data_IF_170666990104
#
_entry.id   IF_170666990104
#
_cell.length_a   1.000
_cell.length_b   1.000
_cell.length_c   1.000
_cell.angle_alpha   90.00
_cell.angle_beta   90.00
_cell.angle_gamma   90.00
#
_symmetry.space_group_name_H-M   'P 1'
#
loop_
_entity.id
_entity.type
_entity.pdbx_description
1 polymer ?
#
# COMPACT_ATOMS: atom_id res chain seq x y z
N UNK A 1 -28.60 23.88 4.24
CA UNK A 1 -26.94 23.37 4.58
C UNK A 1 -26.02 22.91 3.45
N UNK A 2 -25.14 23.52 2.82
CA UNK A 2 -24.62 23.80 2.21
C UNK A 2 -24.08 22.13 1.79
N UNK A 3 -24.32 21.20 0.47
CA UNK A 3 -22.57 20.31 0.78
C UNK A 3 -21.73 20.75 0.10
N UNK A 4 -20.74 19.85 1.28
CA UNK A 4 -19.57 20.19 0.79
C UNK A 4 -19.12 18.61 0.38
N UNK A 5 -19.78 18.39 -0.77
CA UNK A 5 -18.99 18.22 -2.14
C UNK A 5 -17.46 18.65 -2.75
N UNK A 6 -16.78 18.42 -1.89
CA UNK A 6 -15.45 18.72 -2.28
C UNK A 6 -14.80 17.30 -2.61
N UNK A 7 -15.71 16.81 -3.90
CA UNK A 7 -14.93 15.36 -5.04
C UNK A 7 -13.75 15.80 -5.31
N UNK A 8 -12.95 15.59 -4.21
CA UNK A 8 -10.53 16.17 -4.85
C UNK A 8 -10.81 15.65 -6.12
N UNK A 9 -10.84 15.52 -6.84
CA UNK A 9 -10.29 14.29 -7.80
C UNK A 9 -8.83 15.11 -7.75
N UNK A 10 -8.15 14.00 -7.29
CA UNK A 10 -6.99 13.24 -7.58
C UNK A 10 -5.55 14.00 -7.98
N UNK A 11 -5.20 14.96 -6.87
CA UNK A 11 -3.88 15.47 -7.66
C UNK A 11 -3.47 14.04 -6.05
N UNK A 12 -3.42 13.09 -6.90
CA UNK A 12 -3.01 11.67 -6.07
C UNK A 12 -1.36 11.84 -5.61
N UNK A 13 -1.23 12.88 -4.90
CA UNK A 13 0.21 12.89 -4.49
C UNK A 13 0.92 11.22 -4.55
N UNK A 14 1.99 11.25 -4.97
CA UNK A 14 2.84 10.18 -4.96
C UNK A 14 2.58 9.04 -3.47
N UNK A 15 2.59 10.53 -2.42
CA UNK A 15 2.70 9.57 -0.90
C UNK A 15 1.39 9.21 -0.72
N UNK A 16 0.01 9.89 -1.00
CA UNK A 16 -1.08 9.31 -1.14
C UNK A 16 -1.54 7.91 -1.84
N UNK A 17 -0.97 8.13 -3.26
CA UNK A 17 -0.78 6.47 -4.12
C UNK A 17 0.01 5.60 -3.00
N UNK A 18 0.95 5.85 -2.56
CA UNK A 18 1.55 5.04 -1.72
C UNK A 18 0.80 4.35 -0.55
N UNK A 19 0.26 5.34 0.28
CA UNK A 19 -0.64 5.12 1.37
C UNK A 19 -1.94 4.04 0.71
N UNK A 20 -2.54 4.58 0.27
CA UNK A 20 -3.51 3.49 -0.31
C UNK A 20 -3.43 2.63 -1.16
N UNK A 21 -1.77 2.03 -1.68
CA UNK A 21 -1.44 0.95 -2.02
C UNK A 21 -1.21 -0.29 -0.99
N UNK A 22 -0.53 0.54 0.64
CA UNK A 22 0.01 0.07 1.50
C UNK A 22 -1.23 -0.75 2.12
N UNK A 23 -2.33 0.19 2.57
CA UNK A 23 -3.88 -0.30 2.86
C UNK A 23 -3.45 -1.84 2.09
N UNK A 24 -3.96 -1.71 0.73
CA UNK A 24 -4.61 -2.64 0.06
C UNK A 24 -3.94 -3.90 0.34
N UNK A 25 -2.23 -3.69 0.26
CA UNK A 25 -1.64 -5.07 0.53
C UNK A 25 -1.25 -5.46 1.49
N UNK A 26 -2.13 -4.33 2.59
CA UNK A 26 -1.82 -4.99 4.17
C UNK A 26 -3.27 -5.75 4.24
N UNK A 27 -4.04 -5.62 3.77
CA UNK A 27 -5.61 -6.70 3.87
C UNK A 27 -5.68 -7.52 2.71
N UNK A 28 -5.29 -7.71 2.01
CA UNK A 28 -4.31 -9.44 0.67
C UNK A 28 -3.84 -9.82 2.00
N UNK A 29 -2.42 -9.32 2.39
CA UNK A 29 -1.43 -9.92 3.70
C UNK A 29 -2.38 -10.94 4.61
N UNK A 30 -3.13 -10.36 5.24
CA UNK A 30 -3.75 -10.47 6.36
C UNK A 30 -4.94 -11.37 6.41
N UNK A 31 -5.81 -11.64 4.62
CA UNK A 31 -6.12 -12.79 4.37
C UNK A 31 -5.63 -13.58 3.87
N UNK A 32 -4.06 -13.82 3.49
CA UNK A 32 -3.85 -14.58 2.89
C UNK A 32 -2.86 -15.85 4.73
N UNK A 33 -2.52 -14.68 5.60
CA UNK A 33 -2.25 -15.14 6.86
C UNK A 33 -3.75 -15.84 7.61
N UNK A 34 -4.77 -15.69 7.25
CA UNK A 34 -6.07 -15.97 8.15
C UNK A 34 -6.45 -17.20 7.27
N UNK A 35 -6.26 -17.48 5.85
CA UNK A 35 -6.86 -18.32 4.95
C UNK A 35 -5.82 -18.43 3.72
N UNK A 36 -4.67 -19.09 4.03
CA UNK A 36 -3.44 -19.18 2.87
C UNK A 36 -3.98 -20.28 2.05
N UNK A 37 -5.18 -19.95 1.09
CA UNK A 37 -5.43 -20.32 0.23
C UNK A 37 -4.50 -19.75 -1.74
N UNK A 38 -3.76 -20.60 -2.57
CA UNK A 38 -2.74 -20.27 -3.06
C UNK A 38 -3.39 -18.88 -3.86
N UNK A 39 -4.27 -18.72 -4.10
CA UNK A 39 -4.82 -16.98 -4.41
C UNK A 39 -4.92 -15.95 -3.96
N UNK A 40 -5.11 -16.33 -2.75
CA UNK A 40 -4.91 -15.41 -1.39
C UNK A 40 -3.22 -15.07 -1.49
N UNK A 41 -2.54 -15.61 -1.33
CA UNK A 41 -1.20 -15.56 -1.31
C UNK A 41 -0.67 -14.97 -2.66
N UNK A 42 -0.88 -15.12 -3.90
CA UNK A 42 -0.31 -14.64 -5.27
C UNK A 42 -1.31 -12.84 -5.18
N UNK A 43 -2.68 -12.84 -4.43
CA UNK A 43 -2.90 -11.40 -4.44
C UNK A 43 -2.17 -10.68 -3.54
N UNK A 44 -1.78 -11.14 -2.42
CA UNK A 44 -0.74 -10.53 -1.30
C UNK A 44 0.72 -9.94 -2.27
N UNK A 45 0.94 -10.96 -2.98
CA UNK A 45 2.37 -10.81 -3.67
C UNK A 45 2.22 -9.82 -4.53
N UNK A 46 1.12 -9.74 -5.12
CA UNK A 46 0.74 -8.85 -6.31
C UNK A 46 0.60 -7.61 -6.00
N UNK A 47 -0.36 -7.36 -5.06
CA UNK A 47 -0.35 -6.24 -3.62
C UNK A 47 0.93 -6.07 -3.37
N UNK A 48 1.53 -6.33 -2.98
CA UNK A 48 3.08 -5.80 -2.32
C UNK A 48 4.01 -5.15 -3.39
N UNK A 49 4.14 -6.02 -4.83
CA UNK A 49 5.24 -6.18 -6.19
C UNK A 49 4.12 -4.31 -6.25
N UNK A 50 3.08 -4.44 -6.21
CA UNK A 50 1.89 -2.66 -6.87
C UNK A 50 2.54 -1.53 -6.00
N UNK A 51 2.49 -1.95 -4.24
CA UNK A 51 3.30 -0.66 -3.41
C UNK A 51 4.83 -1.15 -3.73
N UNK A 52 5.94 -1.33 -3.98
CA UNK A 52 7.08 -1.17 -4.31
C UNK A 52 7.15 -0.33 -5.61
N UNK A 53 6.30 -0.20 -6.27
CA UNK A 53 6.45 0.69 -7.87
C UNK A 53 5.98 1.81 -7.49
N UNK A 54 4.77 1.95 -6.70
CA UNK A 54 4.19 3.39 -5.73
C UNK A 54 5.41 3.78 -4.64
N UNK A 55 6.01 3.05 -3.86
CA UNK A 55 6.56 3.24 -3.13
C UNK A 55 8.54 4.42 -3.80
N UNK A 56 8.85 3.31 -5.59
CA UNK A 56 9.60 4.28 -5.76
C UNK A 56 9.08 5.45 -6.52
N UNK A 57 7.77 5.61 -7.30
CA UNK A 57 7.19 6.78 -7.67
C UNK A 57 7.21 7.90 -6.42
N UNK A 58 6.84 7.15 -5.05
CA UNK A 58 7.06 8.44 -4.27
C UNK A 58 8.28 9.10 -3.41
N UNK A 59 9.20 7.87 -3.76
CA UNK A 59 10.55 8.11 -3.19
C UNK A 59 11.32 9.56 -4.45
N UNK A 60 10.99 9.27 -5.71
CA UNK A 60 11.50 10.08 -7.07
C UNK A 60 10.97 11.56 -6.71
N UNK A 61 9.78 11.66 -6.05
CA UNK A 61 8.98 12.97 -6.25
C UNK A 61 9.44 13.63 -4.85
N UNK A 62 10.36 12.99 -3.27
CA UNK A 62 10.64 13.75 -2.75
C UNK A 62 9.73 14.50 -1.86
N UNK A 63 8.58 14.24 -1.96
CA UNK A 63 7.33 14.77 -1.17
C UNK A 63 6.78 14.00 0.03
N UNK A 64 6.53 14.44 1.24
CA UNK A 64 6.05 14.14 2.06
C UNK A 64 7.30 12.46 2.21
N UNK A 65 8.08 12.80 2.89
CA UNK A 65 9.24 11.76 3.44
C UNK A 65 8.77 10.95 4.12
N UNK A 66 8.42 11.34 5.13
CA UNK A 66 8.26 11.18 6.65
C UNK A 66 6.66 9.84 6.50
N UNK A 67 6.30 10.40 5.62
CA UNK A 67 4.71 9.25 5.04
C UNK A 67 5.50 8.30 3.94
N UNK A 68 6.40 8.60 3.44
CA UNK A 68 6.84 7.49 2.40
C UNK A 68 7.91 6.44 3.30
N UNK A 69 8.74 7.03 4.72
CA UNK A 69 9.56 6.23 5.35
C UNK A 69 8.58 5.86 6.28
N UNK A 70 7.26 5.36 6.78
CA UNK A 70 6.59 4.91 7.25
C UNK A 70 6.04 4.03 6.58
N UNK A 71 5.45 4.24 5.51
CA UNK A 71 4.93 3.53 4.31
C UNK A 71 5.94 2.14 3.78
N UNK A 72 7.26 2.47 3.75
CA UNK A 72 8.28 1.52 3.75
C UNK A 72 8.77 0.37 4.57
N UNK A 73 8.69 1.07 5.50
CA UNK A 73 8.52 0.26 6.91
C UNK A 73 7.50 -0.81 7.05
N UNK A 74 6.18 -0.28 7.07
CA UNK A 74 4.95 -1.14 6.64
C UNK A 74 5.27 -2.17 5.55
N UNK A 75 5.96 -1.96 4.37
CA UNK A 75 5.80 -3.22 3.35
C UNK A 75 7.00 -4.34 3.90
N UNK A 76 8.11 -3.40 4.04
CA UNK A 76 9.04 -4.40 5.02
C UNK A 76 8.38 -5.26 5.93
N UNK A 77 7.48 -4.78 6.42
CA UNK A 77 6.98 -5.79 7.79
C UNK A 77 5.85 -6.67 7.01
N UNK A 78 5.19 -6.16 6.11
CA UNK A 78 4.63 -7.03 5.33
C UNK A 78 4.85 -7.96 4.63
N UNK A 79 5.86 -8.02 3.69
CA UNK A 79 6.72 -9.09 3.64
C UNK A 79 6.83 -9.51 3.98
N UNK A 80 7.79 -9.60 5.39
CA UNK A 80 8.30 -10.21 6.24
C UNK A 80 6.59 -11.50 6.93
N UNK A 81 5.69 -10.92 7.18
CA UNK A 81 4.72 -11.75 7.32
C UNK A 81 4.62 -12.40 6.23
N UNK A 82 4.33 -12.02 5.17
CA UNK A 82 3.80 -12.74 4.12
C UNK A 82 5.07 -14.15 3.77
N UNK A 83 6.38 -14.17 4.25
CA UNK A 83 7.35 -15.00 4.31
C UNK A 83 7.65 -16.35 5.10
N UNK A 84 6.34 -16.06 5.98
CA UNK A 84 6.39 -16.71 7.50
C UNK A 84 4.72 -17.80 7.24
N UNK A 85 3.86 -17.15 6.04
CA UNK A 85 2.66 -17.62 6.11
C UNK A 85 3.15 -19.08 5.38
#
# INVERSE_FOLDING_TARGET
MAEHSDTSWKNDHPSTLLSNSVQRADHAVKQAMSNPVETAIEQAYNSIEHTENALLHAEHQQENMDTVEQNKQQLERMKQQLREV
#
